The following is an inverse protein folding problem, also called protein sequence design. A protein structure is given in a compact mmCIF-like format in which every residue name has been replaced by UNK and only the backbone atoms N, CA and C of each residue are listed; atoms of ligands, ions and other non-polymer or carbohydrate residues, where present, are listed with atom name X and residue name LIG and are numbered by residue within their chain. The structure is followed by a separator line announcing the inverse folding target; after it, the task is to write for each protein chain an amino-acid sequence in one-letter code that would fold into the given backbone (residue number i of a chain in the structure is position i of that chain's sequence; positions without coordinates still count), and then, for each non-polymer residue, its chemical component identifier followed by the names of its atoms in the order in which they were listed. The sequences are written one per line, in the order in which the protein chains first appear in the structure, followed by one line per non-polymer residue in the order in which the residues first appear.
data_IF_088750805734
#
_entry.id   IF_088750805734
#
_cell.length_a   1.000
_cell.length_b   1.000
_cell.length_c   1.000
_cell.angle_alpha   90.00
_cell.angle_beta   90.00
_cell.angle_gamma   90.00
#
_symmetry.space_group_name_H-M   'P 1'
#
loop_
_entity.id
_entity.type
_entity.pdbx_description
1 polymer ?
#
# COMPACT_ATOMS: atom_id res chain seq x y z
N UNK A 1 -18.94 3.70 2.65
CA UNK A 1 -18.49 4.66 4.09
C UNK A 1 -18.44 5.50 2.92
N UNK A 2 -19.19 7.11 3.64
CA UNK A 2 -18.54 8.29 2.70
C UNK A 2 -17.29 8.25 2.91
N UNK A 3 -16.31 9.37 2.24
CA UNK A 3 -15.05 9.69 2.20
C UNK A 3 -14.16 10.46 3.58
N UNK A 4 -16.17 11.28 3.55
CA UNK A 4 -15.67 12.12 4.29
C UNK A 4 -15.70 12.18 6.17
N UNK A 5 -15.82 10.55 6.14
CA UNK A 5 -16.49 10.45 7.65
C UNK A 5 -14.96 9.65 7.86
N UNK A 6 -13.74 9.58 7.68
CA UNK A 6 -12.67 8.89 7.80
C UNK A 6 -12.19 9.50 8.54
N UNK A 7 -11.36 8.78 9.51
CA UNK A 7 -9.96 8.60 9.95
C UNK A 7 -9.27 7.67 9.85
N UNK A 8 -8.49 7.48 9.28
CA UNK A 8 -7.47 6.87 7.83
C UNK A 8 -5.68 7.05 8.21
N UNK A 9 -5.59 5.78 8.26
CA UNK A 9 -4.33 5.58 8.62
C UNK A 9 -3.45 5.44 6.91
N UNK A 10 -2.46 5.92 6.45
CA UNK A 10 -2.32 5.76 5.06
C UNK A 10 -0.13 5.39 5.09
N UNK A 11 -0.19 4.21 5.32
CA UNK A 11 1.33 4.08 5.21
C UNK A 11 1.87 3.95 3.99
N UNK A 12 3.29 4.93 4.08
CA UNK A 12 4.22 4.93 2.70
C UNK A 12 3.18 5.98 2.57
N UNK A 13 3.08 7.26 2.94
CA UNK A 13 2.66 8.75 2.64
C UNK A 13 3.63 10.19 1.89
N UNK A 14 4.76 9.21 2.14
CA UNK A 14 5.85 10.28 2.10
C UNK A 14 5.76 10.50 0.28
N UNK A 15 5.59 9.89 -0.74
CA UNK A 15 5.30 9.86 -2.64
C UNK A 15 4.62 8.84 -2.56
N UNK A 16 4.80 9.23 -4.22
CA UNK A 16 4.05 8.31 -5.20
C UNK A 16 2.56 8.35 -4.87
N UNK A 17 2.02 6.66 -4.85
CA UNK A 17 0.14 6.56 -4.53
C UNK A 17 0.29 7.13 -3.41
N UNK A 18 0.76 6.41 -1.99
CA UNK A 18 0.63 7.00 -0.51
C UNK A 18 0.27 8.43 -0.90
N UNK A 19 1.40 9.23 -1.02
CA UNK A 19 0.98 10.96 -1.16
C UNK A 19 -0.66 11.38 -1.82
N UNK A 20 -0.88 10.72 -3.50
CA UNK A 20 -1.57 10.54 -3.80
C UNK A 20 -2.65 10.64 -3.54
N UNK A 21 -2.72 9.03 -2.41
CA UNK A 21 -4.10 8.94 -1.90
C UNK A 21 -4.65 10.14 -0.43
N UNK A 22 -3.45 10.52 -0.23
CA UNK A 22 -3.86 11.13 1.17
C UNK A 22 -4.16 12.47 0.56
N UNK A 23 -3.60 13.08 -0.09
CA UNK A 23 -4.50 14.48 -1.00
C UNK A 23 -5.94 14.34 -1.05
N UNK A 24 -6.05 13.29 -2.12
CA UNK A 24 -7.38 12.97 -2.48
C UNK A 24 -8.52 12.59 -1.57
N UNK A 25 -7.93 12.10 0.09
CA UNK A 25 -8.72 11.93 0.67
C UNK A 25 -9.02 13.21 1.68
N UNK A 26 -7.67 14.01 1.95
CA UNK A 26 -8.15 15.39 2.62
C UNK A 26 -9.10 16.10 1.74
N UNK A 27 -9.10 16.53 0.42
CA UNK A 27 -9.88 16.95 -0.41
C UNK A 27 -11.17 16.58 -0.19
N UNK A 28 -11.40 15.40 -0.29
CA UNK A 28 -12.71 14.88 0.19
C UNK A 28 -13.32 14.91 1.60
N UNK A 29 -12.81 15.48 2.34
CA UNK A 29 -12.84 15.64 3.89
C UNK A 29 -12.67 15.03 5.00
N UNK A 30 -11.63 13.62 4.50
CA UNK A 30 -10.91 13.17 5.46
C UNK A 30 -10.35 13.80 6.66
N UNK A 31 -10.36 12.62 7.65
CA UNK A 31 -8.52 13.25 8.60
C UNK A 31 -7.97 11.38 8.39
N UNK A 32 -6.76 12.68 7.98
CA UNK A 32 -5.60 11.34 6.99
C UNK A 32 -4.08 11.04 8.06
N UNK A 33 -4.21 10.14 8.72
CA UNK A 33 -2.91 10.18 9.40
C UNK A 33 -1.53 9.41 8.26
N UNK A 34 -0.61 10.10 7.78
CA UNK A 34 0.59 9.17 7.25
C UNK A 34 1.65 9.19 7.50
N UNK A 35 2.04 8.09 7.21
CA UNK A 35 3.04 7.51 8.01
C UNK A 35 4.33 6.83 7.09
N UNK A 36 6.02 7.59 7.22
CA UNK A 36 6.87 6.97 6.46
C UNK A 36 8.00 7.33 7.07
N UNK A 37 9.50 6.35 6.51
CA UNK A 37 10.37 6.72 7.18
C UNK A 37 11.24 8.17 6.49
N UNK A 38 10.30 8.70 5.68
CA UNK A 38 11.26 9.65 4.71
C UNK A 38 10.40 11.19 5.52
N UNK A 39 11.19 11.56 6.36
CA UNK A 39 10.16 12.86 7.29
C UNK A 39 10.28 14.16 6.01
N UNK A 40 11.30 14.77 5.08
CA UNK A 40 11.14 15.31 3.92
C UNK A 40 9.94 15.16 3.13
N UNK A 41 9.37 13.98 2.68
CA UNK A 41 8.57 13.36 2.00
C UNK A 41 7.00 13.79 2.34
N UNK A 42 7.28 13.40 3.86
CA UNK A 42 5.74 13.44 4.33
C UNK A 42 5.68 14.98 4.52
N UNK A 43 6.72 16.08 4.55
CA UNK A 43 6.32 17.24 4.91
C UNK A 43 6.09 18.02 3.96
N UNK A 44 6.32 17.73 2.69
CA UNK A 44 5.51 17.74 1.02
C UNK A 44 4.80 17.82 1.08
N UNK A 45 4.32 16.45 1.32
CA UNK A 45 2.60 15.38 1.10
C UNK A 45 1.60 16.34 2.15
N UNK A 46 1.98 16.99 3.60
CA UNK A 46 1.42 18.02 4.20
C UNK A 46 0.82 19.33 3.49
N UNK A 47 2.11 19.79 3.00
CA UNK A 47 2.47 21.00 2.06
C UNK A 47 0.92 20.97 0.99
N UNK A 48 1.18 19.60 0.67
CA UNK A 48 0.23 19.26 -0.75
C UNK A 48 -1.11 18.95 -0.83
N UNK A 49 -1.74 18.70 0.62
CA UNK A 49 -2.81 18.24 1.06
C UNK A 49 -3.99 19.57 1.20
N UNK A 50 -4.69 19.84 0.38
CA UNK A 50 -5.85 20.98 0.37
C UNK A 50 -7.10 20.39 0.37
N UNK A 51 -7.83 21.54 1.34
CA UNK A 51 -9.20 21.19 1.27
C UNK A 51 -9.67 20.62 2.47
N UNK A 52 -11.34 20.85 2.86
CA UNK A 52 -11.72 20.92 4.17
C UNK A 52 -11.85 19.75 5.11
N UNK A 53 -10.29 18.66 4.90
CA UNK A 53 -9.94 17.40 5.92
C UNK A 53 -8.72 18.10 6.53
N UNK A 54 -7.96 16.93 7.36
CA UNK A 54 -7.03 17.19 8.34
C UNK A 54 -5.98 16.35 7.85
N UNK A 55 -4.67 16.27 7.71
CA UNK A 55 -3.22 15.91 7.36
C UNK A 55 -2.18 15.27 8.74
N UNK A 56 -1.91 14.60 8.92
CA UNK A 56 -1.15 14.68 10.62
C UNK A 56 -0.58 13.34 10.31
N UNK A 57 1.09 13.86 9.99
CA UNK A 57 2.18 13.30 9.63
C UNK A 57 3.50 12.33 11.08
N UNK A 58 3.75 11.38 10.51
CA UNK A 58 4.49 10.38 11.19
C UNK A 58 5.47 9.84 10.57
N UNK A 59 6.52 10.06 11.52
CA UNK A 59 7.73 9.35 11.33
C UNK A 59 7.47 7.85 11.56
N UNK A 60 7.52 6.53 10.88
CA UNK A 60 7.48 5.51 10.97
C UNK A 60 8.40 4.29 10.22
N UNK A 61 8.99 3.61 10.85
CA UNK A 61 9.61 2.41 9.68
C UNK A 61 8.34 1.36 10.35
N UNK A 62 7.41 0.90 9.69
CA UNK A 62 6.11 -0.54 9.38
C UNK A 62 6.63 -1.72 9.76
N UNK A 63 8.28 -1.72 9.70
CA UNK A 63 8.52 -3.05 9.65
C UNK A 63 9.02 -3.59 11.69
N UNK A 64 9.25 -1.70 12.25
CA UNK A 64 9.25 -2.16 13.38
C UNK A 64 8.04 -1.93 14.56
N UNK A 65 7.76 -3.39 15.16
CA UNK A 65 6.38 -3.46 15.63
C UNK A 65 6.33 -2.48 17.00
N UNK A 66 7.15 -1.80 17.43
CA UNK A 66 7.37 -0.14 18.68
C UNK A 66 6.95 0.68 18.19
N UNK A 67 7.28 0.65 16.49
CA UNK A 67 6.62 2.28 16.05
C UNK A 67 5.26 2.31 15.49
N UNK A 68 4.79 0.74 14.50
CA UNK A 68 4.09 0.69 13.93
C UNK A 68 2.57 1.34 15.59
N UNK A 69 2.94 0.67 16.50
CA UNK A 69 1.68 0.65 17.75
C UNK A 69 1.55 2.11 18.22
N UNK A 70 2.98 2.99 18.39
CA UNK A 70 3.39 4.11 18.30
C UNK A 70 2.70 5.07 17.59
N UNK A 71 2.61 4.61 16.79
CA UNK A 71 1.76 5.40 15.38
C UNK A 71 0.56 5.12 15.20
N UNK A 72 0.27 4.18 15.36
CA UNK A 72 -1.41 3.71 15.29
C UNK A 72 -2.14 4.19 16.89
N UNK A 73 -1.34 4.35 18.00
CA UNK A 73 -1.67 5.03 18.95
C UNK A 73 -2.11 6.93 18.80
N UNK A 74 -0.96 7.36 18.43
CA UNK A 74 -0.61 8.50 17.55
C UNK A 74 -1.59 9.42 16.60
N UNK A 75 -1.90 8.00 15.70
CA UNK A 75 -2.93 8.56 15.04
C UNK A 75 -4.76 8.53 15.41
N UNK A 76 -4.78 7.56 16.03
CA UNK A 76 -6.04 7.57 16.99
C UNK A 76 -6.02 8.62 17.87
N UNK A 77 -5.62 9.39 18.66
CA UNK A 77 -5.22 10.38 18.75
C UNK A 77 -5.67 11.61 18.69
N UNK A 78 -4.38 12.08 17.72
CA UNK A 78 -4.80 13.23 16.62
C UNK A 78 -6.01 13.40 16.03
N UNK A 79 -6.44 12.65 15.45
CA UNK A 79 -7.49 12.22 14.86
C UNK A 79 -8.82 12.24 15.34
N UNK A 80 -8.91 12.01 16.87
CA UNK A 80 -9.97 11.51 17.72
C UNK A 80 -10.58 10.15 17.27
N UNK A 81 -10.55 9.68 17.29
CA UNK A 81 -11.15 7.85 16.40
C UNK A 81 -10.06 7.36 15.34
N UNK A 82 -10.74 6.22 15.29
CA UNK A 82 -9.88 5.76 13.98
C UNK A 82 -10.76 4.55 13.36
N UNK A 83 -11.04 4.63 11.55
CA UNK A 83 -12.05 3.73 11.06
C UNK A 83 -11.57 3.51 9.53
N UNK A 84 -10.41 3.49 9.39
CA UNK A 84 -9.69 3.00 8.32
C UNK A 84 -8.31 2.78 8.40
N UNK A 85 -7.85 2.14 6.83
CA UNK A 85 -6.61 2.00 7.04
C UNK A 85 -5.74 1.49 5.60
N UNK A 86 -5.19 2.49 4.84
CA UNK A 86 -4.60 1.87 3.36
C UNK A 86 -3.07 1.18 3.49
N UNK A 87 -2.70 0.06 3.69
CA UNK A 87 -1.58 -0.82 3.96
C UNK A 87 -0.77 -0.58 2.31
N UNK A 88 -0.40 0.64 2.11
CA UNK A 88 0.32 0.89 0.88
C UNK A 88 1.75 1.16 0.89
N UNK A 89 2.38 1.41 1.89
CA UNK A 89 4.12 1.08 2.36
C UNK A 89 4.35 -0.43 1.77
N UNK A 90 5.60 0.15 1.08
CA UNK A 90 6.33 -1.10 0.19
C UNK A 90 7.80 -0.70 -0.57
N UNK A 91 8.85 -1.58 -0.13
CA UNK A 91 9.84 -1.63 -1.03
C UNK A 91 10.06 -2.45 -2.14
N UNK A 92 11.01 -2.56 -2.95
CA UNK A 92 11.90 -3.47 -3.56
C UNK A 92 13.15 -3.48 -3.78
N UNK A 93 13.49 -4.42 -3.77
CA UNK A 93 14.99 -5.48 -3.88
C UNK A 93 15.17 -6.20 -4.70
N UNK A 94 14.79 -5.86 -6.15
CA UNK A 94 14.92 -7.17 -7.01
C UNK A 94 16.12 -7.79 -7.48
N UNK A 95 15.88 -8.55 -7.31
CA UNK A 95 17.34 -10.25 -8.19
C UNK A 95 16.68 -11.26 -8.42
N UNK A 96 17.77 -11.82 -9.02
CA UNK A 96 17.17 -13.39 -9.99
C UNK A 96 17.56 -14.10 -8.80
N UNK A 97 16.57 -15.47 -8.30
CA UNK A 97 17.16 -16.24 -6.82
C UNK A 97 18.60 -16.72 -7.20
N UNK A 98 19.03 -16.87 -8.38
CA UNK A 98 19.72 -17.68 -9.25
C UNK A 98 20.26 -17.12 -10.45
N UNK A 99 21.50 -16.40 -10.44
CA UNK A 99 22.23 -15.53 -11.60
C UNK A 99 23.17 -16.08 -12.23
N UNK A 100 24.02 -16.81 -13.20
CA UNK A 100 25.08 -16.43 -13.63
C UNK A 100 25.52 -15.17 -13.86
N UNK A 101 26.58 -14.46 -13.87
CA UNK A 101 27.34 -13.10 -13.89
C UNK A 101 27.84 -13.64 -14.91
N UNK A 102 27.73 -12.42 -16.32
CA UNK A 102 27.87 -12.54 -17.54
C UNK A 102 29.99 -12.70 -17.72
N UNK A 103 30.76 -11.39 -17.21
CA UNK A 103 31.43 -11.13 -16.95
C UNK A 103 32.50 -12.05 -16.19
N UNK A 104 32.27 -12.39 -15.27
CA UNK A 104 32.62 -13.53 -14.46
C UNK A 104 32.95 -15.01 -14.54
N UNK A 105 31.24 -15.53 -14.72
CA UNK A 105 31.19 -16.65 -14.52
C UNK A 105 30.40 -17.21 -13.50
N UNK A 106 30.51 -16.63 -12.55
CA UNK A 106 30.28 -16.46 -11.27
C UNK A 106 28.52 -16.75 -10.75
N UNK A 107 28.58 -17.57 -10.09
CA UNK A 107 26.90 -17.65 -9.67
C UNK A 107 26.73 -16.65 -8.24
N UNK A 108 25.77 -15.77 -8.34
CA UNK A 108 25.27 -15.12 -7.81
C UNK A 108 24.01 -15.71 -7.40
N UNK A 109 23.01 -14.83 -6.13
CA UNK A 109 22.12 -15.31 -5.59
C UNK A 109 20.96 -13.98 -5.12
N UNK A 110 20.02 -14.23 -4.63
CA UNK A 110 19.16 -13.44 -3.92
C UNK A 110 19.93 -13.57 -2.57
N UNK A 111 19.70 -11.99 -2.34
CA UNK A 111 20.64 -12.33 -0.18
C UNK A 111 19.37 -12.14 0.12
N UNK A 112 19.58 -13.30 1.52
CA UNK A 112 18.68 -13.12 2.48
C UNK A 112 18.30 -12.14 3.02
N UNK A 113 19.46 -11.16 3.23
CA UNK A 113 18.67 -10.08 3.50
C UNK A 113 17.86 -9.05 2.50
N UNK A 114 17.94 -8.90 1.27
CA UNK A 114 16.94 -8.47 0.36
C UNK A 114 15.51 -8.94 0.82
N UNK A 115 15.81 -10.28 0.67
CA UNK A 115 14.43 -11.09 0.93
C UNK A 115 13.80 -10.79 2.14
N UNK A 116 14.55 -10.46 3.57
CA UNK A 116 14.45 -10.04 4.66
C UNK A 116 13.63 -8.57 4.93
N UNK A 117 14.41 -7.91 4.20
CA UNK A 117 13.83 -6.10 4.01
C UNK A 117 12.79 -6.35 3.43
N UNK A 118 12.34 -7.36 2.31
CA UNK A 118 11.04 -6.81 1.19
C UNK A 118 9.82 -7.22 2.46
N UNK A 119 9.92 -8.79 2.81
CA UNK A 119 9.26 -8.99 3.88
C UNK A 119 8.67 -8.53 4.67
N UNK A 120 9.47 -7.63 5.38
CA UNK A 120 9.81 -7.15 7.20
C UNK A 120 8.75 -6.02 6.47
N UNK A 121 8.87 -5.26 5.52
CA UNK A 121 8.10 -3.94 5.35
C UNK A 121 6.86 -3.75 4.21
N UNK A 122 6.69 -5.31 3.34
CA UNK A 122 5.25 -5.53 2.56
C UNK A 122 4.57 -6.20 2.77
N UNK A 123 5.10 -7.24 3.89
CA UNK A 123 3.66 -8.37 4.40
C UNK A 123 3.77 -7.90 5.80
N UNK A 124 4.93 -8.18 6.78
CA UNK A 124 5.29 -8.35 8.00
C UNK A 124 4.61 -6.86 8.75
N UNK A 125 4.96 -5.68 8.27
CA UNK A 125 4.52 -4.26 8.49
C UNK A 125 3.47 -3.75 8.08
N UNK A 126 2.83 -4.46 6.77
CA UNK A 126 1.19 -4.46 6.55
C UNK A 126 0.50 -5.60 7.85
N UNK A 127 0.91 -6.61 7.89
CA UNK A 127 -0.01 -7.09 9.19
C UNK A 127 0.24 -6.11 10.12
N UNK A 128 1.28 -6.06 10.64
CA UNK A 128 1.07 -5.33 11.93
C UNK A 128 0.20 -3.93 12.28
N UNK A 129 0.32 -3.59 11.07
CA UNK A 129 -0.70 -2.03 11.08
C UNK A 129 -2.12 -2.87 11.03
N UNK A 130 -2.22 -3.54 9.74
CA UNK A 130 -4.06 -4.22 10.14
C UNK A 130 -4.60 -4.66 11.59
N UNK A 131 -3.59 -5.44 12.48
CA UNK A 131 -3.64 -5.82 14.00
C UNK A 131 -3.88 -4.74 14.75
N UNK A 132 -2.92 -3.45 14.75
CA UNK A 132 -2.52 -2.65 15.59
C UNK A 132 -4.03 -1.80 15.36
N UNK A 133 -4.31 -1.10 13.98
CA UNK A 133 -5.31 -0.47 13.69
C UNK A 133 -6.68 -1.05 14.09
N UNK A 134 -7.29 -2.68 13.92
CA UNK A 134 -8.24 -2.98 14.14
C UNK A 134 -8.61 -3.02 15.36
N UNK A 135 -7.37 -3.99 16.63
CA UNK A 135 -7.54 -3.77 17.96
C UNK A 135 -7.71 -2.18 18.49
N UNK A 136 -7.51 -0.97 17.50
CA UNK A 136 -7.69 0.09 18.10
C UNK A 136 -9.09 0.31 18.05
N UNK A 137 -9.68 0.16 16.40
CA UNK A 137 -10.98 0.04 16.22
C UNK A 137 -12.08 -0.63 17.11
N UNK A 138 -11.72 -2.19 17.62
CA UNK A 138 -12.70 -2.92 18.51
C UNK A 138 -12.14 -2.30 19.54
N UNK A 139 -11.60 -1.77 20.35
CA UNK A 139 -11.44 -1.26 21.64
C UNK A 139 -12.45 0.02 21.86
N UNK A 140 -12.33 0.47 20.81
CA UNK A 140 -13.07 1.84 20.49
C UNK A 140 -14.37 1.85 20.72
N UNK A 141 -14.89 0.67 19.87
CA UNK A 141 -16.00 0.62 19.55
C UNK A 141 -16.37 1.49 17.84
N UNK A 142 -15.20 1.43 17.24
CA UNK A 142 -15.21 2.36 16.25
C UNK A 142 -15.69 1.64 14.58
N UNK A 143 -16.81 1.29 14.19
CA UNK A 143 -17.90 1.03 12.85
C UNK A 143 -18.41 1.74 12.46
N UNK A 144 -18.57 1.90 11.14
CA UNK A 144 -17.94 0.60 10.42
C UNK A 144 -16.71 1.07 10.12
N UNK A 145 -15.48 -0.06 9.78
CA UNK A 145 -14.46 0.43 9.88
C UNK A 145 -14.16 -0.17 8.02
N UNK A 146 -12.53 0.26 7.48
CA UNK A 146 -12.59 -0.56 6.44
C UNK A 146 -10.83 -0.18 6.18
N UNK A 147 -9.75 -1.36 5.87
CA UNK A 147 -8.87 -1.70 5.74
C UNK A 147 -9.14 -1.85 3.83
N UNK A 148 -7.35 -1.60 3.28
CA UNK A 148 -7.12 -1.25 2.01
C UNK A 148 -5.86 -1.72 2.29
N UNK A 149 -5.99 -3.21 1.19
CA UNK A 149 -4.57 -3.63 1.37
C UNK A 149 -3.78 -3.14 -0.25
N UNK A 150 -2.55 -2.68 -0.62
CA UNK A 150 -2.12 -2.61 -2.05
C UNK A 150 -1.00 -3.38 -2.32
N UNK A 151 -1.58 -4.87 -2.98
CA UNK A 151 -0.99 -5.79 -3.91
C UNK A 151 -0.34 -5.57 -4.89
N UNK A 152 -0.44 -6.16 -5.87
CA UNK A 152 -0.04 -5.79 -7.15
C UNK A 152 0.34 -7.01 -7.87
N UNK A 153 -0.04 -6.96 -9.38
CA UNK A 153 -0.27 -7.71 -10.52
C UNK A 153 1.26 -8.98 -10.14
N UNK A 154 2.55 -8.43 -9.59
CA UNK A 154 3.17 -9.37 -9.31
C UNK A 154 2.90 -10.69 -8.53
N UNK A 155 1.83 -10.39 -7.95
CA UNK A 155 1.18 -11.57 -7.28
C UNK A 155 1.30 -13.16 -7.88
N UNK A 156 1.09 -12.73 -9.02
CA UNK A 156 0.66 -14.37 -10.13
C UNK A 156 2.36 -14.44 -10.51
N UNK A 157 3.04 -14.01 -10.06
CA UNK A 157 4.75 -14.07 -9.95
C UNK A 157 5.04 -12.93 -11.25
N UNK A 158 6.81 -12.79 -11.43
CA UNK A 158 6.85 -11.81 -12.07
C UNK A 158 9.26 -12.07 -11.78
N UNK A 159 9.50 -12.37 -12.96
CA UNK A 159 10.74 -12.57 -13.15
C UNK A 159 11.85 -11.40 -12.40
N UNK A 160 12.71 -11.98 -11.40
CA UNK A 160 13.53 -10.89 -10.58
C UNK A 160 12.66 -10.79 -9.08
N UNK A 161 11.65 -11.30 -8.99
CA UNK A 161 10.45 -10.49 -7.38
C UNK A 161 10.42 -11.50 -6.58
N UNK A 162 11.33 -12.66 -6.30
CA UNK A 162 10.37 -13.74 -5.96
C UNK A 162 9.80 -13.10 -4.17
N UNK A 163 10.79 -12.88 -3.99
CA UNK A 163 10.42 -11.87 -2.83
C UNK A 163 8.92 -10.64 -2.06
N UNK A 164 9.31 -10.03 -3.31
CA UNK A 164 8.07 -8.81 -3.77
C UNK A 164 6.71 -9.96 -4.01
N UNK A 165 6.98 -10.68 -5.10
CA UNK A 165 5.72 -11.23 -5.51
C UNK A 165 5.26 -11.96 -4.36
N UNK A 166 5.89 -13.09 -3.62
CA UNK A 166 5.77 -13.86 -2.56
C UNK A 166 4.96 -12.81 -1.37
N UNK A 167 5.16 -11.86 -0.97
CA UNK A 167 4.76 -10.85 -0.11
C UNK A 167 3.29 -10.19 -0.79
N UNK A 168 3.13 -9.66 -1.47
CA UNK A 168 1.93 -9.41 -2.87
C UNK A 168 1.19 -10.33 -2.90
N UNK A 169 1.45 -11.85 -3.05
CA UNK A 169 0.28 -12.91 -3.08
C UNK A 169 -0.23 -13.58 -1.71
N UNK A 170 0.84 -12.83 -0.63
CA UNK A 170 0.59 -13.18 0.56
C UNK A 170 -1.06 -12.35 1.00
N UNK A 171 -0.25 -10.92 1.04
CA UNK A 171 -0.98 -10.13 1.26
C UNK A 171 -2.36 -10.19 0.69
N UNK A 172 -2.52 -10.49 -0.79
CA UNK A 172 -3.46 -10.46 -1.54
C UNK A 172 -4.56 -11.74 -0.49
N UNK A 173 -4.16 -13.19 -0.45
CA UNK A 173 -4.47 -14.09 0.37
C UNK A 173 -5.18 -13.28 1.95
N UNK A 174 -4.09 -13.30 2.46
CA UNK A 174 -4.61 -12.03 3.95
C UNK A 174 -5.92 -11.41 3.93
N UNK A 175 -5.95 -11.11 2.84
CA UNK A 175 -7.22 -10.07 2.44
C UNK A 175 -8.72 -10.62 3.06
N UNK A 176 -8.53 -12.02 2.02
CA UNK A 176 -9.84 -12.79 2.69
C UNK A 176 -9.82 -13.59 4.00
N UNK A 177 -8.65 -14.03 4.28
CA UNK A 177 -8.80 -14.25 5.93
C UNK A 177 -9.25 -12.85 7.01
N UNK A 178 -8.75 -11.90 6.85
CA UNK A 178 -8.61 -11.13 7.90
C UNK A 178 -10.15 -10.40 7.60
N UNK A 179 -10.90 -10.22 6.42
CA UNK A 179 -12.39 -10.12 6.01
C UNK A 179 -12.93 -10.87 6.74
N UNK A 180 -13.12 -12.37 6.87
CA UNK A 180 -13.46 -13.15 8.01
C UNK A 180 -13.21 -12.64 9.28
N UNK A 181 -12.32 -12.63 9.63
CA UNK A 181 -11.27 -11.30 11.02
C UNK A 181 -11.98 -11.18 11.61
N UNK A 182 -12.46 -10.22 10.38
CA UNK A 182 -12.53 -8.81 11.14
C UNK A 182 -14.11 -8.03 11.32
N UNK A 183 -14.91 -9.51 10.63
CA UNK A 183 -16.21 -8.85 9.93
C UNK A 183 -16.93 -8.94 11.56
N UNK A 184 -16.93 -9.50 12.66
CA UNK A 184 -17.05 -9.44 14.12
C UNK A 184 -17.46 -8.22 14.39
N UNK A 185 -16.63 -7.24 14.07
CA UNK A 185 -15.84 -5.98 14.80
C UNK A 185 -16.71 -4.70 13.71
N UNK A 186 -17.43 -5.42 12.07
CA UNK A 186 -17.87 -4.40 11.55
C UNK A 186 -16.52 -3.83 10.69
N UNK A 187 -15.55 -4.28 10.69
CA UNK A 187 -14.50 -4.02 9.49
C UNK A 187 -14.10 -4.77 7.80
N UNK A 188 -14.35 -4.01 7.17
CA UNK A 188 -14.54 -4.70 5.66
C UNK A 188 -12.55 -5.17 5.11
N UNK A 189 -12.40 -5.90 4.36
CA UNK A 189 -10.87 -5.84 4.06
C UNK A 189 -11.20 -6.03 2.67
N UNK A 190 -10.55 -4.68 1.97
CA UNK A 190 -9.89 -5.12 0.21
C UNK A 190 -8.91 -4.93 0.27
N UNK A 191 -8.94 -5.36 -1.33
CA UNK A 191 -7.56 -5.67 -1.92
C UNK A 191 -7.49 -4.49 -3.42
N UNK A 192 -6.76 -3.58 -3.69
CA UNK A 192 -6.21 -3.45 -4.63
C UNK A 192 -4.90 -4.22 -5.08
N UNK A 193 -4.62 -4.50 -6.71
CA UNK A 193 -3.16 -4.97 -7.23
C UNK A 193 -3.26 -4.09 -8.30
N UNK A 194 -2.31 -3.03 -8.42
CA UNK A 194 -1.87 -1.87 -9.19
C UNK A 194 -1.05 -2.77 -10.05
N UNK A 195 -1.24 -2.30 -11.54
CA UNK A 195 -0.01 -2.96 -12.64
C UNK A 195 1.16 -2.09 -12.69
N UNK A 196 1.62 -1.90 -14.05
CA UNK A 196 2.65 -0.61 -13.94
C UNK A 196 1.74 0.59 -13.47
N UNK A 197 2.23 1.30 -12.61
CA UNK A 197 2.36 2.44 -12.18
C UNK A 197 3.10 4.21 -12.39
N UNK A 198 2.97 4.92 -12.76
CA UNK A 198 3.93 6.02 -12.77
C UNK A 198 4.57 6.68 -11.54
N UNK A 199 5.49 6.45 -11.24
CA UNK A 199 5.89 6.53 -9.49
C UNK A 199 7.09 7.25 -9.60
N UNK A 200 7.91 8.05 -8.72
CA UNK A 200 9.30 7.86 -8.53
C UNK A 200 10.10 6.34 -8.49
N UNK A 201 9.09 5.51 -8.22
CA UNK A 201 9.79 4.03 -8.16
C UNK A 201 9.79 3.49 -9.71
N UNK A 202 9.58 4.26 -10.89
CA UNK A 202 9.17 3.95 -12.21
C UNK A 202 9.46 4.91 -13.08
N UNK A 203 10.11 5.92 -12.31
CA UNK A 203 10.97 6.92 -13.39
C UNK A 203 12.26 7.05 -13.79
N UNK A 204 13.01 5.77 -12.94
CA UNK A 204 14.47 5.87 -13.55
C UNK A 204 14.53 4.62 -15.07
N UNK A 205 13.28 4.42 -15.41
CA UNK A 205 13.38 3.14 -16.09
C UNK A 205 14.26 4.05 -17.56
N UNK A 206 14.80 2.90 -18.46
CA UNK A 206 15.03 3.27 -19.72
C UNK A 206 14.28 3.30 -20.60
N UNK A 207 14.07 4.54 -21.80
CA UNK A 207 13.14 4.92 -22.69
C UNK A 207 12.71 3.53 -23.51
N UNK A 208 13.72 2.70 -24.00
CA UNK A 208 13.49 1.56 -24.39
C UNK A 208 12.56 0.30 -23.78
N UNK A 209 12.73 0.21 -22.39
CA UNK A 209 12.29 -0.74 -21.46
C UNK A 209 10.51 -0.16 -21.07
N UNK A 210 11.18 0.92 -21.23
CA UNK A 210 9.13 1.89 -21.02
C UNK A 210 8.75 1.95 -22.53
N UNK A 211 8.67 2.07 -23.45
CA UNK A 211 8.08 1.66 -24.98
C UNK A 211 7.34 0.45 -24.74
N UNK A 212 8.75 -0.74 -24.44
CA UNK A 212 8.18 -2.29 -24.85
C UNK A 212 7.03 -2.27 -23.88
N UNK A 213 7.14 -2.13 -22.23
CA UNK A 213 5.92 -1.84 -21.33
C UNK A 213 4.58 -1.66 -21.58
N UNK A 214 4.66 -0.51 -22.92
CA UNK A 214 3.37 0.47 -23.30
C UNK A 214 3.06 -0.16 -24.01
N UNK A 215 3.85 -0.97 -24.86
CA UNK A 215 3.69 -2.10 -26.29
C UNK A 215 2.88 -3.31 -25.56
N UNK A 216 3.35 -3.42 -24.35
CA UNK A 216 2.51 -4.78 -23.50
C UNK A 216 1.27 -4.38 -22.69
N UNK A 217 0.60 -3.37 -22.55
CA UNK A 217 -0.39 -3.03 -21.79
C UNK A 217 -1.58 -2.74 -22.66
N UNK A 218 -2.67 -3.62 -23.17
CA UNK A 218 -3.45 -3.60 -23.79
C UNK A 218 -4.19 -1.95 -23.62
N UNK A 219 -4.20 -1.20 -22.83
CA UNK A 219 -4.83 -0.03 -22.64
C UNK A 219 -4.10 0.86 -23.00
N UNK A 220 -2.37 0.63 -23.34
CA UNK A 220 -1.78 1.75 -24.43
C UNK A 220 -1.05 2.42 -23.77
N UNK A 221 -0.91 2.48 -22.22
CA UNK A 221 -0.04 3.54 -21.55
C UNK A 221 -0.01 2.90 -20.13
N UNK A 222 0.85 3.54 -19.35
CA UNK A 222 1.07 3.15 -17.76
C UNK A 222 0.28 3.72 -17.33
N UNK A 223 -0.28 3.30 -15.93
CA UNK A 223 -1.04 4.18 -15.36
C UNK A 223 -0.71 5.13 -14.27
N UNK A 224 -1.32 5.88 -14.04
CA UNK A 224 -0.97 6.68 -12.89
C UNK A 224 -1.83 7.27 -11.68
N UNK A 225 -1.45 7.59 -10.75
CA UNK A 225 -2.08 7.33 -9.14
C UNK A 225 -3.17 7.36 -9.04
N UNK A 226 -3.59 8.40 -10.13
CA UNK A 226 -5.28 8.51 -10.10
C UNK A 226 -6.28 7.03 -10.43
N UNK A 227 -5.68 6.13 -11.54
CA UNK A 227 -6.07 5.23 -11.90
C UNK A 227 -6.48 4.25 -10.55
N UNK A 228 -5.21 3.86 -9.80
CA UNK A 228 -5.41 3.29 -8.63
C UNK A 228 -6.74 3.58 -7.32
N UNK A 229 -6.44 5.02 -7.16
CA UNK A 229 -7.27 6.13 -6.59
C UNK A 229 -8.80 5.62 -6.53
N UNK A 230 -9.70 5.82 -8.14
CA UNK A 230 -11.03 5.35 -8.04
C UNK A 230 -10.72 3.48 -7.69
N UNK A 231 -10.16 3.04 -7.81
CA UNK A 231 -10.15 1.30 -7.21
C UNK A 231 -10.20 1.50 -5.56
N UNK A 232 -9.42 2.27 -5.13
CA UNK A 232 -9.36 2.42 -3.28
C UNK A 232 -10.31 3.24 -3.19
N UNK A 233 -11.24 4.00 -3.86
CA UNK A 233 -12.14 4.99 -3.18
C UNK A 233 -13.10 3.72 -3.49
N UNK A 234 -13.26 2.95 -4.37
CA UNK A 234 -14.63 2.18 -4.51
C UNK A 234 -14.72 0.93 -3.89
N UNK A 235 -13.59 0.63 -3.13
CA UNK A 235 -13.57 0.01 -2.24
C UNK A 235 -13.72 0.28 -0.76
N UNK A 236 -13.58 1.46 -0.26
CA UNK A 236 -13.93 2.22 0.24
C UNK A 236 -15.61 2.50 0.61
N UNK A 237 -16.24 3.16 -0.74
CA UNK A 237 -17.29 3.28 -0.94
C UNK A 237 -18.36 2.14 -0.66
N UNK A 238 -17.76 1.43 -1.39
CA UNK A 238 -18.71 -0.62 -1.85
C UNK A 238 -19.09 -0.93 -0.22
N UNK A 239 -20.00 -1.08 0.10
CA UNK A 239 -20.39 -1.32 1.93
C UNK A 239 -20.79 -3.14 1.29
N UNK A 240 -20.71 -3.30 -0.10
CA UNK A 240 -20.69 -5.42 0.04
C UNK A 240 -19.20 -5.50 -0.61
N UNK A 241 -18.71 -4.95 -1.11
CA UNK A 241 -17.16 -5.46 -1.29
C UNK A 241 -16.25 -5.54 -0.06
N UNK A 242 -15.92 -7.10 0.31
CA UNK A 242 -15.55 -7.64 0.78
C UNK A 242 -14.52 -8.86 0.77
N UNK A 243 -13.65 -8.80 1.31
CA UNK A 243 -12.66 -10.23 0.80
C UNK A 243 -12.06 -10.72 -0.27
N UNK A 244 -12.08 -9.48 -1.35
CA UNK A 244 -11.53 -9.46 -2.55
C UNK A 244 -10.68 -8.67 -2.90
N UNK A 245 -9.83 -9.06 -4.04
CA UNK A 245 -9.13 -7.75 -4.57
C UNK A 245 -9.40 -7.79 -6.03
N UNK A 246 -9.07 -6.44 -6.53
CA UNK A 246 -9.25 -5.72 -7.69
C UNK A 246 -7.91 -5.37 -8.44
N UNK A 247 -7.77 -6.05 -9.73
CA UNK A 247 -6.74 -5.75 -10.74
C UNK A 247 -6.77 -4.53 -11.49
N UNK A 248 -6.05 -3.62 -11.31
CA UNK A 248 -5.86 -2.17 -11.97
C UNK A 248 -4.74 -2.31 -12.50
N UNK A 249 -4.58 -2.97 -13.71
CA UNK A 249 -3.25 -2.79 -14.36
C UNK A 249 -3.29 -2.92 -15.98
N UNK A 250 -4.18 -1.98 -16.79
CA UNK A 250 -4.52 -1.84 -18.16
C UNK A 250 -4.54 -3.08 -18.63
N UNK A 251 -5.15 -4.13 -18.74
CA UNK A 251 -4.96 -5.38 -18.85
C UNK A 251 -3.65 -6.18 -19.19
N UNK A 252 -2.49 -5.38 -18.44
CA UNK A 252 -1.36 -6.50 -18.27
C UNK A 252 -0.93 -7.54 -17.80
N UNK A 253 -1.20 -8.86 -18.76
CA UNK A 253 -0.73 -10.13 -17.71
C UNK A 253 0.26 -10.51 -17.61
N UNK A 254 0.49 -11.03 -16.48
CA UNK A 254 2.23 -11.30 -16.11
C UNK A 254 2.79 -13.10 -16.42
#
# INVERSE_FOLDING_TARGET
MKLSDLKIIVSGGAQGMGRHFAVRLVEAGASVAIGDVNEAGLAETVGECKGPGKVFSFKVDVSKEGEVAAFVAGAHEKMGGLNGLINNAGILRDGLLVKKDRETGAIKTLTKDQWDAVIAVNLTGATLLARDVVKKMAETGSKPGVVVNMSSIARHGNRGQSNYSAAKAALAANTKTWAAEFAPFGIRVGCVAPGMIETPMTQGMQQKARDALVAAIPVGRIGVPEDIWLAVKFVIECDYFNGRCIDVDGGLSM
#
